data_IF_193361753041
#
_entry.id   IF_193361753041
#
_cell.length_a   1.000
_cell.length_b   1.000
_cell.length_c   1.000
_cell.angle_alpha   90.00
_cell.angle_beta   90.00
_cell.angle_gamma   90.00
#
_symmetry.space_group_name_H-M   'P 1'
#
loop_
_entity.id
_entity.type
_entity.pdbx_description
1 polymer ?
#
# COMPACT_ATOMS: atom_id res chain seq x y z
N UNK A 1 -18.95 7.64 23.87
CA UNK A 1 -17.00 8.14 23.72
C UNK A 1 -17.15 7.77 22.03
N UNK A 2 -16.34 9.35 21.68
CA UNK A 2 -15.99 8.68 20.56
C UNK A 2 -14.44 8.05 20.20
N UNK A 3 -14.15 7.14 20.16
CA UNK A 3 -12.71 6.50 19.98
C UNK A 3 -12.27 7.26 19.47
N UNK A 4 -11.20 8.24 19.59
CA UNK A 4 -10.51 8.87 18.35
C UNK A 4 -9.25 7.59 18.02
N UNK A 5 -9.69 7.43 16.70
CA UNK A 5 -8.61 6.40 16.17
C UNK A 5 -7.62 7.54 15.70
N UNK A 6 -6.31 6.92 16.50
CA UNK A 6 -4.69 7.41 16.68
C UNK A 6 -4.32 6.71 15.35
N UNK A 7 -4.34 7.15 13.96
CA UNK A 7 -3.54 6.48 13.28
C UNK A 7 -2.12 6.46 13.10
N UNK A 8 -1.59 5.34 12.88
CA UNK A 8 -0.02 4.70 12.90
C UNK A 8 0.64 4.87 11.48
N UNK A 9 0.95 5.52 10.97
CA UNK A 9 1.80 5.70 9.69
C UNK A 9 2.85 4.83 9.70
N UNK A 10 2.92 3.97 8.62
CA UNK A 10 4.53 2.75 8.38
C UNK A 10 5.20 4.01 7.72
N UNK A 11 6.22 4.07 8.18
CA UNK A 11 8.00 4.68 7.49
C UNK A 11 8.58 4.14 6.37
N UNK A 12 9.18 4.99 5.86
CA UNK A 12 10.57 4.46 4.75
C UNK A 12 9.82 3.44 3.80
N UNK A 13 8.45 3.89 3.26
CA UNK A 13 8.19 2.98 2.34
C UNK A 13 8.48 3.54 1.00
N UNK A 14 8.82 2.24 0.36
CA UNK A 14 9.34 2.70 -1.65
C UNK A 14 9.10 0.95 -1.87
N UNK A 15 9.03 1.06 -3.04
CA UNK A 15 8.79 0.17 -3.96
C UNK A 15 10.13 0.39 -4.84
N UNK A 16 10.81 -1.10 -4.85
CA UNK A 16 11.66 -1.82 -5.94
C UNK A 16 11.81 -1.98 -6.88
N UNK A 17 11.60 -1.28 -7.81
CA UNK A 17 11.90 -2.25 -9.26
C UNK A 17 12.13 -3.43 -9.47
N UNK A 18 11.66 -4.23 -10.47
CA UNK A 18 12.44 -5.37 -11.26
C UNK A 18 13.50 -4.90 -11.61
N UNK A 19 14.12 -3.73 -11.84
CA UNK A 19 15.18 -3.32 -12.30
C UNK A 19 16.41 -2.73 -11.22
N UNK A 20 16.20 -3.02 -9.92
CA UNK A 20 16.44 -2.37 -8.87
C UNK A 20 16.61 -1.16 -8.53
N UNK A 21 15.47 -0.24 -8.82
CA UNK A 21 15.11 0.89 -9.11
C UNK A 21 14.96 0.91 -7.90
N UNK A 22 15.12 1.97 -6.76
CA UNK A 22 13.93 2.33 -5.53
C UNK A 22 13.55 3.67 -5.46
N UNK A 23 12.08 3.55 -5.44
CA UNK A 23 11.01 4.73 -5.78
C UNK A 23 10.69 4.59 -4.28
N UNK A 24 10.58 6.02 -3.69
CA UNK A 24 9.95 6.30 -2.54
C UNK A 24 8.46 5.87 -2.69
N UNK A 25 7.19 5.79 -2.13
CA UNK A 25 6.14 5.90 -2.17
C UNK A 25 5.48 6.28 -0.80
N UNK A 26 4.33 6.97 -1.33
CA UNK A 26 3.49 7.84 -0.43
C UNK A 26 2.66 6.94 -0.37
N UNK A 27 1.67 6.97 1.45
CA UNK A 27 1.03 5.80 1.33
C UNK A 27 -0.61 7.15 1.63
N UNK A 28 -1.81 6.46 1.33
CA UNK A 28 -3.35 6.71 1.76
C UNK A 28 -3.81 6.13 2.80
N UNK A 29 -4.24 6.64 3.58
CA UNK A 29 -5.08 5.82 4.88
C UNK A 29 -6.42 5.57 3.91
N UNK A 30 -6.82 4.15 4.03
CA UNK A 30 -7.79 3.89 3.69
C UNK A 30 -8.79 3.34 4.81
N UNK A 31 -8.82 3.48 5.85
CA UNK A 31 -9.43 2.69 7.10
C UNK A 31 -9.40 1.62 7.66
N UNK A 32 -9.92 1.38 8.46
CA UNK A 32 -9.69 0.62 9.58
C UNK A 32 -10.49 -0.89 9.30
N UNK A 33 -9.80 -1.97 9.34
CA UNK A 33 -11.02 -3.57 8.86
C UNK A 33 -11.57 -3.68 9.96
N UNK A 34 -12.74 -5.00 10.02
CA UNK A 34 -13.11 -5.19 10.74
C UNK A 34 -12.60 -5.95 12.09
N UNK A 35 -10.79 -6.36 12.02
CA UNK A 35 -9.94 -6.91 13.12
C UNK A 35 -9.68 -5.71 13.73
N UNK A 36 -10.13 -4.66 13.46
CA UNK A 36 -9.44 -3.00 13.87
C UNK A 36 -7.52 -3.05 13.12
N UNK A 37 -7.39 -3.56 11.81
CA UNK A 37 -6.27 -3.16 11.12
C UNK A 37 -6.16 -1.69 10.63
N UNK A 38 -5.02 -0.83 10.70
CA UNK A 38 -5.28 0.06 9.81
C UNK A 38 -4.53 0.00 8.31
N UNK A 39 -5.05 0.42 7.37
CA UNK A 39 -5.22 -0.34 5.99
C UNK A 39 -4.59 1.07 5.21
N UNK A 40 -3.48 1.42 4.88
CA UNK A 40 -2.55 1.92 3.69
C UNK A 40 -2.40 1.20 2.59
N UNK A 41 -2.84 2.09 1.41
CA UNK A 41 -2.63 1.58 0.21
C UNK A 41 -1.57 2.93 -0.39
N UNK A 42 -0.76 2.25 -1.37
CA UNK A 42 0.53 3.05 -2.24
C UNK A 42 -0.35 4.20 -2.97
N UNK A 43 -0.43 5.09 -3.01
CA UNK A 43 -1.29 6.11 -3.81
C UNK A 43 -0.91 6.91 -4.83
N UNK A 44 0.99 7.14 -5.20
CA UNK A 44 1.62 7.52 -6.18
C UNK A 44 2.33 6.78 -7.18
N UNK A 45 2.96 5.36 -6.87
CA UNK A 45 3.21 4.58 -7.21
C UNK A 45 2.67 3.17 -7.92
N UNK A 46 2.76 2.93 -9.14
CA UNK A 46 2.00 1.83 -9.60
C UNK A 46 2.99 0.13 -8.99
N UNK A 47 2.61 -0.58 -8.35
CA UNK A 47 3.07 -1.82 -8.12
C UNK A 47 2.47 -2.73 -9.51
N UNK A 48 3.54 -3.38 -10.04
CA UNK A 48 3.47 -4.51 -11.25
C UNK A 48 4.14 -5.78 -10.20
N UNK A 49 3.96 -6.87 -10.87
CA UNK A 49 3.93 -8.09 -10.61
C UNK A 49 5.59 -8.38 -10.46
N UNK A 50 6.55 -8.49 -9.74
CA UNK A 50 7.99 -8.92 -9.73
C UNK A 50 8.78 -7.66 -9.27
N UNK A 51 7.67 -6.41 -8.97
CA UNK A 51 8.38 -5.20 -7.67
C UNK A 51 8.21 -6.25 -6.77
N UNK A 52 8.87 -5.15 -5.60
CA UNK A 52 9.14 -5.69 -4.44
C UNK A 52 8.82 -4.27 -3.29
N UNK A 53 7.86 -4.45 -2.52
CA UNK A 53 7.67 -3.45 -1.53
C UNK A 53 8.76 -3.15 0.01
N UNK A 54 9.40 -1.97 0.11
CA UNK A 54 9.67 -2.13 1.30
C UNK A 54 9.25 -1.76 2.23
N UNK A 55 9.27 -1.46 3.39
CA UNK A 55 8.67 -1.01 4.30
C UNK A 55 9.61 -0.88 5.57
N UNK A 56 10.01 -0.01 6.28
CA UNK A 56 11.38 0.45 7.21
C UNK A 56 10.73 -0.09 8.42
N UNK A 57 9.94 0.72 8.67
CA UNK A 57 8.73 0.73 10.53
C UNK A 57 7.16 -0.07 9.87
N UNK A 58 6.99 -0.82 10.39
CA UNK A 58 5.48 -1.29 10.20
C UNK A 58 5.05 -1.13 11.46
N UNK A 59 4.69 -0.09 11.67
CA UNK A 59 3.31 -0.22 12.90
C UNK A 59 2.51 -1.50 13.36
N UNK A 60 2.24 -2.06 14.59
CA UNK A 60 1.46 -3.08 14.77
C UNK A 60 0.22 -2.77 14.30
N UNK A 61 -0.74 -3.69 14.40
CA UNK A 61 -2.22 -3.63 13.73
C UNK A 61 -1.92 -2.78 12.21
N UNK A 62 -1.26 -2.84 11.37
CA UNK A 62 -1.15 -2.51 10.20
C UNK A 62 -0.96 -3.41 8.51
N UNK A 63 -1.75 -3.10 7.98
CA UNK A 63 -1.55 -3.42 6.36
C UNK A 63 -0.98 -2.74 5.24
N UNK A 64 -0.21 -3.34 4.49
CA UNK A 64 -0.22 -2.58 3.31
C UNK A 64 -1.10 -3.09 2.18
N UNK A 65 -2.35 -2.39 1.68
CA UNK A 65 -3.17 -3.10 0.56
C UNK A 65 -2.27 -2.88 -0.54
N UNK A 66 -2.95 -2.98 -1.36
CA UNK A 66 -2.45 -2.80 -3.07
C UNK A 66 -4.05 -3.38 -3.65
N UNK A 67 -4.07 -1.57 -4.59
CA UNK A 67 -5.14 -1.22 -4.98
C UNK A 67 -5.49 -2.84 -6.49
N UNK A 68 -6.46 -2.42 -6.87
CA UNK A 68 -6.91 -3.71 -7.78
C UNK A 68 -5.97 -3.85 -8.70
N UNK A 69 -4.97 -5.27 -8.80
CA UNK A 69 -4.28 -5.27 -10.29
C UNK A 69 -5.59 -5.29 -10.91
N UNK A 70 -5.06 -4.34 -11.77
CA UNK A 70 -6.07 -4.01 -13.23
C UNK A 70 -6.04 -5.43 -13.85
N UNK A 71 -6.43 -6.44 -13.87
CA UNK A 71 -6.77 -7.92 -14.67
C UNK A 71 -7.08 -7.79 -15.66
N UNK A 72 -7.63 -6.63 -16.52
CA UNK A 72 -8.69 -6.52 -17.37
C UNK A 72 -7.61 -6.89 -18.47
N UNK A 73 -7.68 -8.15 -19.40
CA UNK A 73 -6.42 -8.22 -20.50
C UNK A 73 -6.76 -7.04 -21.52
N UNK A 74 -6.08 -7.20 -22.14
CA UNK A 74 -5.79 -5.57 -23.21
C UNK A 74 -6.96 -5.97 -24.42
N UNK A 75 -6.99 -7.31 -24.07
CA UNK A 75 -8.49 -7.78 -25.28
C UNK A 75 -9.98 -7.40 -24.32
N UNK A 76 -10.01 -6.51 -24.11
CA UNK A 76 -11.71 -6.02 -23.01
C UNK A 76 -11.67 -4.76 -23.09
N UNK A 77 -10.81 -3.81 -23.52
CA UNK A 77 -10.89 -2.23 -24.19
C UNK A 77 -11.89 -2.04 -25.64
N UNK A 78 -12.86 -2.25 -25.37
CA UNK A 78 -13.50 -1.81 -26.76
C UNK A 78 -14.30 -0.51 -26.65
#
# INVERSE_FOLDING_TARGET
MIAEVKVRWPEGVAVVKASGQRIPAQLRFTGTDADGMQQFEIADVSVVPGDQVHVAVLPPKTSIVFGPVDSRRPEEID
#
